data_IF_826317827619
#
_entry.id   IF_826317827619
#
_cell.length_a   1.000
_cell.length_b   1.000
_cell.length_c   1.000
_cell.angle_alpha   90.00
_cell.angle_beta   90.00
_cell.angle_gamma   90.00
#
_symmetry.space_group_name_H-M   'P 1'
#
loop_
_entity.id
_entity.type
_entity.pdbx_description
1 polymer ?
#
# COMPACT_ATOMS: atom_id res chain seq x y z
N UNK A 1 84.68 23.47 -18.61
CA UNK A 1 83.63 24.01 -17.24
C UNK A 1 82.76 24.91 -17.80
N UNK A 2 81.11 24.13 -17.80
CA UNK A 2 79.94 24.63 -17.58
C UNK A 2 78.91 24.09 -17.59
N UNK A 3 78.42 23.96 -15.82
CA UNK A 3 77.47 22.64 -15.44
C UNK A 3 76.31 23.79 -15.82
N UNK A 4 74.89 23.29 -16.12
CA UNK A 4 73.84 24.18 -15.99
C UNK A 4 73.25 23.59 -15.25
N UNK A 5 72.36 24.90 -14.23
CA UNK A 5 71.47 24.12 -13.09
C UNK A 5 70.32 23.71 -13.39
N UNK A 6 70.06 22.51 -12.64
CA UNK A 6 68.59 21.52 -12.87
C UNK A 6 67.82 22.58 -11.78
N UNK A 7 66.60 22.48 -12.82
CA UNK A 7 65.55 23.60 -11.80
C UNK A 7 64.62 22.36 -10.19
N UNK A 8 64.71 22.76 -9.61
CA UNK A 8 64.18 22.39 -8.43
C UNK A 8 62.89 22.47 -8.55
N UNK A 9 62.04 21.36 -9.06
CA UNK A 9 60.25 21.43 -8.94
C UNK A 9 60.26 21.88 -7.63
N UNK A 10 59.37 22.46 -7.04
CA UNK A 10 59.12 22.90 -5.53
C UNK A 10 57.15 22.03 -5.65
N UNK A 11 57.44 21.02 -5.19
CA UNK A 11 56.04 19.84 -4.71
C UNK A 11 55.32 20.88 -3.92
N UNK A 12 54.16 21.79 -4.31
CA UNK A 12 53.37 22.20 -3.12
C UNK A 12 52.53 21.04 -2.64
N UNK A 13 52.73 19.96 -1.22
CA UNK A 13 51.55 19.55 -0.88
C UNK A 13 50.47 20.01 -0.65
N UNK A 14 49.24 19.75 -1.28
CA UNK A 14 48.16 20.43 -0.68
C UNK A 14 47.79 19.61 0.66
N UNK A 15 46.74 21.06 1.30
CA UNK A 15 46.21 20.45 2.31
C UNK A 15 45.24 19.40 2.90
N UNK A 16 45.81 18.64 3.80
CA UNK A 16 44.17 17.34 3.80
C UNK A 16 43.71 18.11 4.28
N UNK A 17 42.25 18.06 4.01
CA UNK A 17 40.89 18.58 4.59
C UNK A 17 40.84 17.39 6.15
N UNK A 18 41.19 18.05 7.01
CA UNK A 18 40.38 17.26 8.62
C UNK A 18 38.81 17.79 8.45
N UNK A 19 38.01 16.88 7.64
CA UNK A 19 36.61 16.61 7.48
C UNK A 19 36.54 15.59 8.46
N UNK A 20 35.77 15.46 9.65
CA UNK A 20 35.32 14.58 10.45
C UNK A 20 33.94 14.43 9.63
N UNK A 21 33.97 13.60 8.54
CA UNK A 21 32.62 12.94 8.38
C UNK A 21 32.97 11.46 8.53
N UNK A 22 31.86 11.96 10.37
CA UNK A 22 31.05 10.93 10.59
C UNK A 22 30.47 10.03 9.79
N UNK A 23 31.51 8.92 9.30
CA UNK A 23 30.64 7.43 8.45
C UNK A 23 29.37 7.55 9.04
N UNK A 24 28.64 7.88 8.57
CA UNK A 24 27.12 6.93 9.35
C UNK A 24 28.00 5.30 9.32
N UNK A 25 27.50 5.00 10.04
CA UNK A 25 27.40 3.41 10.26
C UNK A 25 26.37 2.75 9.18
N UNK A 26 26.70 2.18 8.48
CA UNK A 26 25.62 1.07 7.19
C UNK A 26 24.32 1.08 8.10
N UNK A 27 23.57 2.16 7.28
CA UNK A 27 21.68 2.62 7.89
C UNK A 27 21.13 1.41 8.13
N UNK A 28 20.89 0.95 9.01
CA UNK A 28 20.06 0.90 9.96
C UNK A 28 18.37 1.74 9.44
N UNK A 29 17.36 1.48 8.59
CA UNK A 29 16.27 2.52 8.84
C UNK A 29 15.79 3.29 10.14
N UNK A 30 15.74 4.68 9.95
CA UNK A 30 15.13 4.84 11.17
C UNK A 30 13.68 5.01 11.40
N UNK A 31 13.35 3.76 12.81
CA UNK A 31 12.01 3.61 12.53
C UNK A 31 11.23 5.30 12.52
N UNK A 32 11.79 6.48 13.08
CA UNK A 32 11.53 7.53 13.68
C UNK A 32 11.72 8.48 12.83
N UNK A 33 11.33 8.42 11.42
CA UNK A 33 11.38 9.26 10.19
C UNK A 33 9.57 9.71 9.75
N UNK A 34 9.34 10.90 9.56
CA UNK A 34 8.62 11.31 8.20
C UNK A 34 7.93 9.97 7.55
N UNK A 35 9.26 9.26 6.84
CA UNK A 35 8.84 8.30 5.72
C UNK A 35 7.92 6.47 6.48
N UNK A 36 8.32 6.72 8.00
CA UNK A 36 8.36 5.35 8.62
C UNK A 36 6.47 5.56 8.55
N UNK A 37 6.27 6.77 8.49
CA UNK A 37 4.55 6.79 8.15
C UNK A 37 3.45 5.99 7.76
N UNK A 38 4.00 6.05 6.15
CA UNK A 38 3.62 5.64 4.76
C UNK A 38 3.65 3.95 5.08
N UNK A 39 4.68 3.34 5.51
CA UNK A 39 4.40 1.96 5.56
C UNK A 39 3.25 1.72 6.63
N UNK A 40 3.24 2.25 7.78
CA UNK A 40 2.21 1.97 8.82
C UNK A 40 0.82 2.64 8.05
N UNK A 41 0.74 3.58 7.64
CA UNK A 41 -0.42 3.64 7.30
C UNK A 41 -1.29 3.10 6.15
N UNK A 42 0.10 2.99 5.39
CA UNK A 42 -0.64 1.52 3.99
C UNK A 42 -1.47 0.55 4.43
N UNK A 43 -0.08 -0.18 5.77
CA UNK A 43 -0.44 -1.29 6.03
C UNK A 43 -1.59 -1.32 6.92
N UNK A 44 -2.34 -0.41 7.78
CA UNK A 44 -3.41 -0.01 8.26
C UNK A 44 -5.10 0.05 7.20
N UNK A 45 -4.22 0.58 6.16
CA UNK A 45 -5.92 0.81 5.49
C UNK A 45 -5.86 -0.12 3.97
N UNK A 46 -4.77 -1.04 3.90
CA UNK A 46 -4.69 -2.00 3.22
C UNK A 46 -4.91 -3.79 3.28
N UNK A 47 -3.96 -3.75 4.97
CA UNK A 47 -4.00 -5.18 5.21
C UNK A 47 -4.98 -5.49 6.32
N UNK A 48 -5.38 -4.11 7.25
CA UNK A 48 -6.27 -4.53 8.17
C UNK A 48 -7.55 -3.85 8.02
N UNK A 49 -7.69 -2.64 7.64
CA UNK A 49 -8.96 -1.19 7.45
C UNK A 49 -9.82 -2.55 6.22
N UNK A 50 -9.74 -1.97 4.99
CA UNK A 50 -10.08 -2.65 3.67
C UNK A 50 -10.27 -4.40 3.80
N UNK A 51 -9.72 -5.35 4.25
CA UNK A 51 -9.97 -6.29 4.80
C UNK A 51 -11.06 -6.81 5.39
N UNK A 52 -10.65 -6.20 6.72
CA UNK A 52 -12.34 -6.20 7.83
C UNK A 52 -13.67 -5.30 7.10
N UNK A 53 -13.27 -4.84 6.26
CA UNK A 53 -13.99 -4.23 5.12
C UNK A 53 -15.16 -4.78 4.51
N UNK A 54 -13.94 -6.04 3.56
CA UNK A 54 -14.86 -7.11 2.57
C UNK A 54 -15.18 -8.24 3.88
N UNK A 55 -14.88 -8.35 4.69
CA UNK A 55 -15.11 -9.61 5.32
C UNK A 55 -16.22 -9.36 6.17
N UNK A 56 -16.53 -8.17 6.65
CA UNK A 56 -17.89 -8.31 7.40
C UNK A 56 -19.03 -8.44 6.43
N UNK A 57 -18.84 -8.92 5.40
CA UNK A 57 -20.30 -9.28 4.97
C UNK A 57 -20.49 -10.66 4.61
N UNK A 58 -19.04 -11.29 4.85
CA UNK A 58 -18.14 -12.64 5.26
C UNK A 58 -19.60 -13.63 6.19
N UNK A 59 -20.09 -14.73 6.03
CA UNK A 59 -20.90 -15.53 6.57
C UNK A 59 -19.95 -16.47 7.64
N UNK A 60 -18.97 -16.73 7.33
CA UNK A 60 -18.23 -17.62 8.08
C UNK A 60 -16.77 -16.68 9.41
N UNK A 61 -16.49 -15.52 8.57
CA UNK A 61 -15.19 -14.93 8.81
C UNK A 61 -15.51 -13.54 9.01
N UNK A 62 -16.87 -13.16 9.56
CA UNK A 62 -17.82 -11.36 9.58
C UNK A 62 -17.13 -11.41 11.19
N UNK A 63 -16.43 -10.40 11.78
CA UNK A 63 -16.60 -10.05 13.38
C UNK A 63 -17.93 -9.62 13.44
N UNK A 64 -18.50 -9.23 12.76
CA UNK A 64 -20.08 -9.06 13.07
C UNK A 64 -21.39 -9.87 12.79
N UNK A 65 -21.15 -11.08 13.28
CA UNK A 65 -22.20 -12.32 11.86
C UNK A 65 -23.43 -11.66 12.83
N UNK A 66 -23.61 -11.06 13.87
CA UNK A 66 -25.25 -11.29 14.53
C UNK A 66 -25.43 -9.61 14.00
N UNK A 67 -24.76 -9.10 13.60
CA UNK A 67 -25.09 -7.10 12.93
C UNK A 67 -26.29 -7.57 11.56
N UNK A 68 -27.36 -6.82 11.63
CA UNK A 68 -28.10 -6.77 10.20
C UNK A 68 -27.19 -6.05 9.31
N UNK A 69 -28.00 -6.86 7.91
CA UNK A 69 -27.56 -6.18 6.74
C UNK A 69 -27.00 -4.91 6.66
N UNK A 70 -28.19 -3.89 7.19
CA UNK A 70 -28.09 -1.85 7.31
C UNK A 70 -26.88 -1.82 7.87
N UNK A 71 -26.88 -2.19 9.19
CA UNK A 71 -25.57 -2.12 10.00
C UNK A 71 -24.02 -2.73 9.45
N UNK A 72 -24.16 -3.52 8.75
CA UNK A 72 -23.04 -4.40 8.21
C UNK A 72 -22.56 -3.01 6.77
N UNK A 73 -23.84 -2.53 6.36
CA UNK A 73 -23.37 -1.65 5.11
C UNK A 73 -23.10 -0.59 5.92
N UNK A 74 -22.68 -0.20 7.29
CA UNK A 74 -22.68 1.30 8.00
C UNK A 74 -21.33 1.23 8.53
N UNK A 75 -21.09 0.15 8.81
CA UNK A 75 -19.47 -0.54 8.95
C UNK A 75 -18.78 -0.53 7.99
N UNK A 76 -18.91 -1.11 6.83
CA UNK A 76 -18.31 -1.45 5.42
C UNK A 76 -18.01 -0.03 5.21
N UNK A 77 -18.59 1.10 5.32
CA UNK A 77 -18.37 2.47 4.69
C UNK A 77 -17.86 3.24 5.52
N UNK A 78 -17.99 2.91 7.02
CA UNK A 78 -16.82 3.79 7.94
C UNK A 78 -15.58 3.33 8.19
N UNK A 79 -15.69 1.80 7.58
CA UNK A 79 -14.15 1.50 7.28
C UNK A 79 -13.47 1.39 6.32
N UNK A 80 -14.31 1.72 4.81
CA UNK A 80 -13.70 2.03 3.73
C UNK A 80 -13.08 3.63 3.88
N UNK A 81 -13.99 4.70 4.75
CA UNK A 81 -13.45 5.63 4.55
C UNK A 81 -12.15 5.92 5.72
N UNK A 82 -12.56 5.35 6.66
CA UNK A 82 -11.24 5.12 7.07
C UNK A 82 -9.92 4.91 6.52
N UNK A 83 -10.03 3.86 5.95
CA UNK A 83 -8.84 2.90 5.05
C UNK A 83 -8.12 3.90 4.15
N UNK A 84 -9.49 4.63 3.69
CA UNK A 84 -8.81 5.98 2.53
C UNK A 84 -8.24 7.43 3.03
N UNK A 85 -8.89 7.70 4.06
CA UNK A 85 -7.67 8.28 4.86
C UNK A 85 -6.93 7.64 5.57
N UNK A 86 -6.20 7.16 5.57
CA UNK A 86 -4.90 6.62 6.00
C UNK A 86 -4.11 5.90 5.54
N UNK A 87 -4.53 5.87 4.08
CA UNK A 87 -3.91 5.74 2.32
C UNK A 87 -3.14 6.97 1.64
N UNK A 88 -4.76 7.98 2.42
CA UNK A 88 -3.75 9.36 1.51
C UNK A 88 -2.91 10.20 2.28
N UNK A 89 -3.24 10.02 3.50
CA UNK A 89 -2.24 10.02 4.84
C UNK A 89 -0.68 9.73 4.70
N UNK A 90 -0.78 8.34 4.60
CA UNK A 90 0.67 7.90 4.10
C UNK A 90 1.16 8.27 2.55
N UNK A 91 0.46 7.98 1.71
CA UNK A 91 0.60 8.37 0.60
C UNK A 91 1.42 10.09 0.73
N UNK A 92 0.51 11.04 1.36
CA UNK A 92 1.01 12.40 1.64
C UNK A 92 2.13 12.63 2.80
N UNK A 93 2.41 11.38 3.59
CA UNK A 93 3.97 11.43 4.34
C UNK A 93 4.91 11.15 3.34
N UNK A 94 4.40 9.85 2.41
CA UNK A 94 5.97 9.56 1.71
C UNK A 94 6.13 10.89 0.57
N UNK A 95 4.59 11.30 0.01
CA UNK A 95 5.32 12.55 -0.94
C UNK A 95 5.93 13.29 -0.26
N UNK A 96 5.55 14.06 0.86
CA UNK A 96 6.52 15.52 1.50
C UNK A 96 7.69 14.77 1.86
N UNK A 97 8.20 13.69 2.46
CA UNK A 97 9.41 13.05 2.72
C UNK A 97 10.18 13.48 1.34
N UNK A 98 9.74 12.52 0.08
CA UNK A 98 10.63 12.93 -1.21
C UNK A 98 10.77 13.86 -1.68
N UNK A 99 9.74 15.33 -1.44
CA UNK A 99 9.83 16.23 -1.88
C UNK A 99 11.00 16.84 -0.68
N UNK A 100 11.51 17.00 0.56
CA UNK A 100 12.15 17.35 1.43
C UNK A 100 13.54 17.03 1.22
N UNK A 101 13.76 15.50 0.57
CA UNK A 101 14.90 15.08 0.28
C UNK A 101 14.97 15.38 -1.64
N UNK A 102 14.38 15.94 -2.52
CA UNK A 102 15.19 16.47 -3.59
C UNK A 102 14.29 14.76 -4.57
N UNK A 103 14.06 14.17 -4.18
CA UNK A 103 13.98 12.79 -4.69
C UNK A 103 12.78 12.53 -5.59
N UNK A 104 12.80 11.75 -7.04
CA UNK A 104 12.03 11.71 -7.50
C UNK A 104 10.68 10.78 -7.27
N UNK A 105 9.19 10.94 -7.61
CA UNK A 105 8.09 10.69 -7.45
C UNK A 105 7.87 9.73 -8.31
N UNK A 106 7.24 8.60 -7.92
CA UNK A 106 6.94 7.17 -9.18
C UNK A 106 7.35 6.79 -9.66
N UNK A 107 8.54 6.86 -9.50
CA UNK A 107 10.06 6.07 -10.13
C UNK A 107 10.18 4.64 -9.79
N UNK A 108 9.57 3.94 -8.82
CA UNK A 108 9.63 2.32 -8.62
C UNK A 108 8.07 1.66 -9.17
N UNK A 109 7.93 0.81 -9.27
CA UNK A 109 6.82 -0.07 -9.63
C UNK A 109 5.93 -0.31 -8.33
N UNK A 110 6.44 -0.21 -7.27
CA UNK A 110 5.82 0.05 -6.03
C UNK A 110 4.79 1.35 -5.77
N UNK A 111 5.72 2.47 -6.38
CA UNK A 111 5.15 3.73 -6.52
C UNK A 111 3.58 3.94 -7.52
N UNK A 112 4.09 3.65 -8.31
CA UNK A 112 3.13 2.95 -9.52
C UNK A 112 2.02 2.47 -8.95
N UNK A 113 2.19 1.32 -8.76
CA UNK A 113 1.21 0.24 -8.15
C UNK A 113 0.25 1.01 -6.90
N UNK A 114 1.14 1.25 -6.12
CA UNK A 114 0.71 2.28 -4.95
C UNK A 114 -0.54 3.09 -4.99
N UNK A 115 0.02 4.03 -6.12
CA UNK A 115 -1.07 5.41 -6.39
C UNK A 115 -2.21 5.09 -7.39
N UNK A 116 -2.05 4.60 -8.35
CA UNK A 116 -2.88 3.65 -8.85
C UNK A 116 -4.20 2.53 -7.90
N UNK A 117 -3.67 1.62 -6.89
CA UNK A 117 -4.09 1.21 -5.76
C UNK A 117 -5.12 2.01 -4.88
N UNK A 118 -4.23 3.36 -4.54
CA UNK A 118 -5.33 4.38 -4.25
C UNK A 118 -6.46 4.88 -4.87
N UNK A 119 -5.85 5.26 -5.71
CA UNK A 119 -6.61 5.71 -6.15
C UNK A 119 -7.93 4.63 -7.06
N UNK A 120 -7.88 3.55 -7.08
CA UNK A 120 -8.87 2.24 -7.58
C UNK A 120 -9.77 2.49 -6.72
N UNK A 121 -9.22 2.57 -5.04
CA UNK A 121 -9.83 2.21 -3.58
C UNK A 121 -11.30 3.57 -4.14
N UNK A 122 -10.37 4.58 -4.34
CA UNK A 122 -11.36 6.08 -4.35
C UNK A 122 -12.28 6.08 -4.99
N UNK A 123 -12.15 5.42 -6.50
CA UNK A 123 -13.30 5.28 -7.46
C UNK A 123 -14.12 4.27 -6.89
N UNK A 124 -13.78 3.34 -6.06
CA UNK A 124 -14.51 2.31 -5.58
C UNK A 124 -15.50 2.22 -4.56
N UNK A 125 -14.93 2.99 -3.94
CA UNK A 125 -15.58 3.61 -2.66
C UNK A 125 -16.91 4.74 -3.52
N UNK A 126 -16.55 5.66 -4.18
CA UNK A 126 -17.47 5.99 -4.93
C UNK A 126 -18.19 5.12 -5.25
N UNK A 127 -18.00 4.36 -6.45
CA UNK A 127 -18.90 3.12 -7.33
C UNK A 127 -19.90 2.41 -5.99
N UNK A 128 -19.85 2.53 -4.71
CA UNK A 128 -20.30 2.26 -3.53
C UNK A 128 -21.78 2.59 -3.42
N UNK A 129 -21.27 4.25 -3.70
CA UNK A 129 -22.81 5.43 -3.75
C UNK A 129 -24.17 4.93 -4.20
N UNK A 130 -23.86 4.49 -5.56
CA UNK A 130 -24.88 3.80 -6.80
C UNK A 130 -25.58 2.35 -6.13
N UNK A 131 -24.80 1.74 -4.70
CA UNK A 131 -25.56 0.70 -4.03
C UNK A 131 -26.36 1.34 -3.40
N UNK A 132 -26.12 2.40 -2.68
CA UNK A 132 -26.66 3.26 -1.82
C UNK A 132 -27.92 4.48 -2.32
N UNK A 133 -28.11 4.52 -3.54
CA UNK A 133 -28.77 5.42 -4.57
C UNK A 133 -28.86 4.25 -5.85
N UNK A 134 -29.50 3.39 -5.91
CA UNK A 134 -29.92 2.86 -7.21
C UNK A 134 -30.69 3.71 -8.35
N UNK A 135 -31.43 4.41 -7.75
CA UNK A 135 -31.67 6.00 -8.76
C UNK A 135 -31.00 6.20 -9.44
N UNK A 136 -29.66 6.32 -9.59
CA UNK A 136 -28.64 7.02 -10.10
C UNK A 136 -28.36 6.05 -11.53
N UNK A 137 -28.68 4.72 -10.90
CA UNK A 137 -28.47 3.64 -12.21
C UNK A 137 -29.33 2.83 -13.05
N UNK A 138 -30.54 3.72 -13.39
CA UNK A 138 -31.63 2.98 -13.79
C UNK A 138 -31.45 1.83 -14.55
N UNK A 139 -30.28 1.71 -15.66
CA UNK A 139 -30.53 1.24 -16.30
C UNK A 139 -29.85 -0.64 -15.87
N UNK A 140 -29.71 -0.48 -14.77
CA UNK A 140 -29.11 -1.58 -14.26
C UNK A 140 -29.49 -1.93 -12.69
N UNK A 141 -29.81 -3.64 -12.57
CA UNK A 141 -30.30 -4.20 -11.68
C UNK A 141 -29.48 -3.88 -10.48
N UNK A 142 -30.16 -3.82 -9.11
CA UNK A 142 -29.24 -4.05 -8.37
C UNK A 142 -28.28 -5.17 -8.00
N UNK A 143 -29.05 -6.35 -8.08
CA UNK A 143 -28.11 -7.46 -8.44
C UNK A 143 -26.95 -7.26 -9.39
N UNK A 144 -26.94 -6.93 -10.78
CA UNK A 144 -25.82 -6.51 -11.39
C UNK A 144 -24.80 -5.29 -10.45
N UNK A 145 -25.24 -4.15 -10.17
CA UNK A 145 -24.62 -3.53 -8.73
C UNK A 145 -23.94 -4.15 -8.02
N UNK A 146 -24.81 -4.81 -7.15
CA UNK A 146 -23.51 -5.83 -6.09
C UNK A 146 -22.75 -6.46 -6.64
N UNK A 147 -22.95 -7.44 -7.96
CA UNK A 147 -21.99 -8.42 -8.48
C UNK A 147 -20.56 -7.37 -9.10
N UNK A 148 -20.99 -6.82 -9.91
CA UNK A 148 -19.58 -5.85 -10.34
C UNK A 148 -19.39 -4.39 -9.17
N UNK A 149 -19.61 -4.10 -8.08
CA UNK A 149 -18.82 -3.75 -7.00
C UNK A 149 -18.16 -5.13 -6.22
N UNK A 150 -18.79 -6.14 -6.01
CA UNK A 150 -17.50 -7.17 -5.21
C UNK A 150 -16.53 -7.64 -6.35
N UNK A 151 -17.01 -7.51 -6.98
CA UNK A 151 -15.94 -8.15 -8.19
C UNK A 151 -14.57 -7.02 -8.54
N UNK A 152 -14.72 -6.20 -8.60
CA UNK A 152 -14.28 -4.83 -9.05
C UNK A 152 -13.42 -4.49 -7.60
N UNK A 153 -14.19 -4.69 -6.19
CA UNK A 153 -13.10 -4.67 -5.04
C UNK A 153 -12.47 -5.31 -4.78
N UNK A 154 -13.01 -6.85 -5.31
CA UNK A 154 -11.55 -8.16 -5.20
C UNK A 154 -10.69 -7.24 -6.31
N UNK A 155 -10.65 -6.73 -7.87
CA UNK A 155 -9.69 -6.86 -8.21
C UNK A 155 -8.75 -5.53 -7.81
N UNK A 156 -9.53 -4.38 -6.88
CA UNK A 156 -9.00 -3.33 -6.40
C UNK A 156 -7.94 -4.09 -5.02
N UNK A 157 -8.49 -4.48 -4.31
CA UNK A 157 -7.79 -4.96 -3.17
C UNK A 157 -6.75 -5.92 -3.46
N UNK A 158 -6.63 -6.66 -4.53
CA UNK A 158 -5.63 -7.67 -4.77
C UNK A 158 -4.13 -7.14 -5.41
N UNK A 159 -4.64 -5.97 -6.01
CA UNK A 159 -3.71 -4.57 -6.78
C UNK A 159 -3.08 -4.02 -5.26
N UNK A 160 -4.01 -3.81 -4.03
CA UNK A 160 -3.37 -3.03 -2.98
C UNK A 160 -2.37 -4.51 -2.32
N UNK A 161 -2.81 -5.49 -2.16
CA UNK A 161 -2.09 -6.77 -1.69
C UNK A 161 -0.46 -7.38 -2.81
N UNK A 162 -0.85 -6.66 -4.07
CA UNK A 162 0.59 -6.61 -4.70
C UNK A 162 1.06 -5.37 -4.71
N UNK A 163 0.88 -4.40 -4.72
CA UNK A 163 1.40 -2.99 -4.35
C UNK A 163 2.10 -3.31 -2.70
N UNK A 164 1.84 -4.01 -1.70
CA UNK A 164 2.25 -4.15 -0.31
C UNK A 164 3.28 -5.00 -0.62
N UNK A 165 3.31 -6.45 -1.12
CA UNK A 165 4.74 -6.68 -1.11
C UNK A 165 5.74 -6.13 -2.19
N UNK A 166 5.28 -5.29 -2.77
CA UNK A 166 6.04 -4.66 -3.73
C UNK A 166 7.20 -3.54 -2.88
N UNK A 167 6.29 -2.93 -2.04
CA UNK A 167 6.94 -2.51 -0.94
C UNK A 167 7.41 -3.10 0.40
N UNK A 168 7.37 -4.31 0.80
CA UNK A 168 7.98 -5.13 1.38
C UNK A 168 9.14 -5.97 0.73
N UNK A 169 9.27 -5.81 -0.55
CA UNK A 169 10.71 -6.11 -1.39
C UNK A 169 11.80 -4.81 -1.60
N UNK A 170 11.24 -3.68 -0.86
CA UNK A 170 12.05 -2.71 -0.95
C UNK A 170 12.81 -2.67 0.05
N UNK A 171 14.16 -1.95 -0.51
CA UNK A 171 15.26 -1.55 0.00
C UNK A 171 15.52 -1.64 1.65
N UNK A 172 14.44 -0.72 2.08
CA UNK A 172 14.33 0.45 3.32
C UNK A 172 13.32 -1.12 4.07
N UNK A 173 12.41 -1.73 3.63
CA UNK A 173 12.08 -3.21 4.08
C UNK A 173 12.74 -4.11 4.61
N UNK A 174 13.98 -4.37 3.46
CA UNK A 174 14.52 -5.52 3.63
C UNK A 174 15.78 -4.99 4.74
N UNK A 175 15.94 -4.09 4.65
CA UNK A 175 17.08 -3.90 6.07
C UNK A 175 16.57 -3.71 7.06
N UNK A 176 14.83 -3.25 7.00
CA UNK A 176 14.36 -2.95 8.71
C UNK A 176 14.06 -4.66 8.93
N UNK A 177 13.12 -5.53 7.96
CA UNK A 177 12.91 -6.93 8.35
C UNK A 177 13.60 -7.78 7.66
N UNK A 178 14.22 -8.91 8.42
CA UNK A 178 15.17 -10.18 7.63
C UNK A 178 14.60 -11.67 8.20
N UNK A 179 14.91 -12.66 7.54
CA UNK A 179 14.72 -14.03 7.82
C UNK A 179 13.55 -14.20 7.88
N UNK A 180 13.20 -15.01 8.64
CA UNK A 180 12.00 -15.32 8.79
C UNK A 180 10.08 -14.76 8.79
N UNK A 181 10.68 -13.66 9.06
CA UNK A 181 9.96 -12.41 9.83
C UNK A 181 9.41 -12.05 8.11
N UNK A 182 10.07 -11.70 7.20
CA UNK A 182 9.81 -11.30 5.83
C UNK A 182 9.01 -11.90 5.57
N UNK A 183 9.51 -13.95 5.50
CA UNK A 183 8.64 -14.36 5.10
C UNK A 183 6.89 -14.44 5.20
N UNK A 184 6.75 -14.26 6.64
CA UNK A 184 5.62 -14.15 7.80
C UNK A 184 5.05 -12.94 7.30
N UNK A 185 5.67 -11.68 6.67
CA UNK A 185 4.30 -10.42 6.51
C UNK A 185 4.43 -11.16 5.32
N UNK A 186 5.31 -11.71 4.56
CA UNK A 186 4.68 -11.41 2.76
C UNK A 186 4.21 -12.65 2.63
N UNK A 187 3.68 -13.71 3.45
CA UNK A 187 2.63 -14.79 3.83
C UNK A 187 0.93 -14.05 3.84
N UNK A 188 1.01 -12.93 4.66
CA UNK A 188 0.27 -12.00 5.13
C UNK A 188 -0.91 -11.82 4.39
N UNK A 189 -0.72 -10.61 2.96
CA UNK A 189 -1.50 -10.31 1.83
C UNK A 189 -2.17 -11.21 1.01
N UNK A 190 -1.21 -12.44 0.73
CA UNK A 190 -1.31 -13.54 0.06
C UNK A 190 -2.68 -14.52 0.38
N UNK A 191 -2.16 -14.69 1.97
CA UNK A 191 -3.55 -15.26 3.19
C UNK A 191 -4.71 -14.60 2.26
N UNK A 192 -4.68 -13.34 3.54
CA UNK A 192 -5.87 -12.52 3.22
C UNK A 192 -6.29 -12.49 2.18
N UNK A 193 -5.45 -12.03 0.31
CA UNK A 193 -6.00 -12.28 -1.05
C UNK A 193 -7.23 -13.47 -0.57
N UNK A 194 -6.46 -14.62 -0.73
CA UNK A 194 -7.01 -16.17 -0.98
C UNK A 194 -9.00 -15.98 -0.31
N UNK A 195 -8.44 -15.67 0.87
CA UNK A 195 -9.90 -15.34 2.14
C UNK A 195 -10.84 -14.78 1.65
N UNK A 196 -10.48 -13.55 1.30
CA UNK A 196 -11.61 -12.66 0.35
C UNK A 196 -11.97 -13.10 -1.35
N UNK A 197 -10.93 -13.69 -2.01
CA UNK A 197 -11.25 -14.43 -3.01
C UNK A 197 -12.42 -15.37 -3.21
N UNK A 198 -12.03 -16.12 -1.78
CA UNK A 198 -13.31 -17.17 -1.89
C UNK A 198 -14.19 -16.86 -1.22
N UNK A 199 -14.53 -15.59 -0.30
CA UNK A 199 -15.67 -15.02 0.00
C UNK A 199 -16.41 -14.42 -0.95
N UNK A 200 -15.59 -13.42 -2.21
CA UNK A 200 -16.33 -12.85 -2.91
C UNK A 200 -17.02 -14.12 -4.21
N UNK A 201 -15.94 -15.07 -4.43
CA UNK A 201 -16.19 -15.80 -5.29
C UNK A 201 -17.21 -16.85 -5.29
N UNK A 202 -17.45 -17.90 -3.52
CA UNK A 202 -18.92 -17.72 -3.20
C UNK A 202 -19.63 -17.18 -2.85
N UNK A 203 -19.94 -15.74 -3.08
CA UNK A 203 -21.22 -15.57 -3.08
C UNK A 203 -21.65 -14.81 -4.05
N UNK A 204 -20.95 -14.88 -5.25
CA UNK A 204 -21.27 -13.81 -6.18
C UNK A 204 -21.25 -14.87 -7.85
N UNK A 205 -20.05 -15.91 -7.67
CA UNK A 205 -19.71 -16.57 -8.69
C UNK A 205 -20.26 -17.70 -8.74
N UNK A 206 -20.12 -18.44 -7.49
CA UNK A 206 -20.24 -20.01 -7.35
C UNK A 206 -21.90 -20.00 -7.25
N UNK A 207 -22.37 -19.13 -6.30
CA UNK A 207 -24.10 -19.12 -6.36
C UNK A 207 -25.07 -18.87 -7.78
N UNK A 208 -24.32 -18.19 -8.82
CA UNK A 208 -24.71 -18.12 -9.74
C UNK A 208 -24.89 -19.18 -10.60
N UNK A 209 -23.94 -20.14 -10.53
CA UNK A 209 -24.27 -21.40 -11.36
C UNK A 209 -24.68 -22.33 -10.98
N UNK A 210 -25.23 -22.66 -9.15
CA UNK A 210 -26.38 -23.43 -8.96
C UNK A 210 -27.93 -23.02 -9.11
N UNK A 211 -28.03 -21.77 -9.61
CA UNK A 211 -29.34 -20.92 -9.86
C UNK A 211 -29.20 -21.33 -11.30
N UNK A 212 -28.71 -21.89 -12.33
CA UNK A 212 -29.58 -22.29 -13.62
C UNK A 212 -29.01 -24.22 -13.47
#
# INVERSE_FOLDING_TARGET
ATRRPVRAGSIRLAPVPSGSRRARPHGRPCLAGLFSWHPLLMALAFSLLLTEALLVFSPESSPLRSLSRKAKARAHWALQLLALLCALLGLAAVAYNKHLHGKAHLGTWHGRTGLLAVLYAAAQSAGGLLLLYPQLAKSWTLAKLKLYHATAGLVGYLLGCASLMLGMCSLWFTAAVTGAAWYLLMLCPVLTSLVVMSQVSNAYLYRKRSQH
#
